data_IF_089012366575
#
_entry.id   IF_089012366575
#
_cell.length_a   1.000
_cell.length_b   1.000
_cell.length_c   1.000
_cell.angle_alpha   90.00
_cell.angle_beta   90.00
_cell.angle_gamma   90.00
#
_symmetry.space_group_name_H-M   'P 1'
#
loop_
_entity.id
_entity.type
_entity.pdbx_description
1 polymer ?
#
# COMPACT_ATOMS: atom_id res chain seq x y z
N UNK A 1 -36.45 -16.62 6.24
CA UNK A 1 -34.70 -16.56 5.80
C UNK A 1 -34.26 -16.41 4.32
N UNK A 2 -35.20 -16.26 3.13
CA UNK A 2 -34.89 -15.46 2.16
C UNK A 2 -34.40 -13.73 1.97
N UNK A 3 -34.93 -13.42 2.63
CA UNK A 3 -34.51 -11.73 3.44
C UNK A 3 -33.22 -11.54 4.16
N UNK A 4 -32.79 -12.63 5.00
CA UNK A 4 -31.66 -12.66 5.71
C UNK A 4 -30.38 -12.74 4.31
N UNK A 5 -30.70 -13.91 3.72
CA UNK A 5 -29.73 -14.29 2.82
C UNK A 5 -29.31 -13.01 1.65
N UNK A 6 -30.55 -12.51 1.29
CA UNK A 6 -29.98 -10.85 0.50
C UNK A 6 -29.53 -10.05 1.39
N UNK A 7 -29.82 -9.94 2.75
CA UNK A 7 -29.08 -9.31 3.30
C UNK A 7 -27.53 -8.97 3.74
N UNK A 8 -27.73 -10.19 4.20
CA UNK A 8 -26.18 -10.79 4.01
C UNK A 8 -25.27 -10.27 2.92
N UNK A 9 -26.02 -10.91 1.59
CA UNK A 9 -25.01 -10.73 0.28
C UNK A 9 -25.23 -9.29 -0.24
N UNK A 10 -25.98 -8.37 0.38
CA UNK A 10 -25.73 -6.68 0.31
C UNK A 10 -24.92 -5.99 0.82
N UNK A 11 -24.75 -6.87 2.48
CA UNK A 11 -23.66 -6.51 3.36
C UNK A 11 -22.39 -6.70 3.07
N UNK A 12 -21.93 -8.00 2.25
CA UNK A 12 -20.44 -8.29 1.88
C UNK A 12 -20.36 -7.57 0.48
N UNK A 13 -21.13 -7.33 -0.17
CA UNK A 13 -21.04 -7.13 -1.36
C UNK A 13 -20.67 -5.25 -1.07
N UNK A 14 -21.13 -4.35 -0.06
CA UNK A 14 -20.65 -3.15 0.45
C UNK A 14 -19.27 -2.65 0.78
N UNK A 15 -18.45 -4.38 1.02
CA UNK A 15 -16.73 -4.17 1.11
C UNK A 15 -16.10 -4.76 0.19
N UNK A 16 -16.26 -4.34 -0.55
CA UNK A 16 -14.99 -4.20 -2.16
C UNK A 16 -14.43 -3.46 -1.55
N UNK A 17 -12.88 -3.86 -2.03
CA UNK A 17 -11.79 -3.07 -1.23
C UNK A 17 -11.42 -2.28 -2.47
N UNK A 18 -11.72 -1.03 -2.87
CA UNK A 18 -11.07 -0.14 -3.84
C UNK A 18 -11.76 -0.65 -5.82
N UNK A 19 -12.12 0.00 -6.38
CA UNK A 19 -12.33 0.10 -7.63
C UNK A 19 -11.34 -1.19 -8.55
N UNK A 20 -10.43 -1.22 -8.09
CA UNK A 20 -9.25 -1.76 -8.32
C UNK A 20 -8.61 -2.86 -7.89
N UNK A 21 -8.41 -4.24 -8.58
CA UNK A 21 -7.79 -5.21 -7.79
C UNK A 21 -6.41 -5.28 -8.12
N UNK A 22 -5.39 -5.87 -6.86
CA UNK A 22 -4.36 -6.80 -6.87
C UNK A 22 -3.92 -7.61 -8.01
N UNK A 23 -5.20 -8.09 -8.62
CA UNK A 23 -5.10 -9.59 -9.61
C UNK A 23 -4.18 -8.66 -10.80
N UNK A 24 -2.91 -9.95 -11.68
CA UNK A 24 -2.65 -9.45 -12.46
C UNK A 24 -0.84 -8.61 -12.22
N UNK A 25 -0.80 -7.90 -10.84
CA UNK A 25 0.33 -7.21 -10.39
C UNK A 25 1.65 -8.43 -10.18
N UNK A 26 2.25 -8.08 -11.71
CA UNK A 26 3.94 -9.01 -11.85
C UNK A 26 5.07 -8.04 -12.00
N UNK A 27 4.73 -6.72 -11.97
CA UNK A 27 6.30 -5.68 -11.76
C UNK A 27 5.40 -4.62 -11.45
N UNK A 28 6.29 -3.85 -10.62
CA UNK A 28 6.60 -2.76 -9.91
C UNK A 28 7.60 -1.92 -9.49
N UNK A 29 8.12 -0.83 -9.53
CA UNK A 29 9.09 0.31 -9.53
C UNK A 29 8.60 0.23 -7.66
N UNK A 30 9.76 0.26 -6.68
CA UNK A 30 9.73 0.11 -5.33
C UNK A 30 10.21 1.43 -4.95
N UNK A 31 9.33 2.20 -4.25
CA UNK A 31 10.37 3.48 -4.22
C UNK A 31 9.60 3.91 -2.34
N UNK A 32 10.76 4.74 -1.75
CA UNK A 32 10.55 4.90 -0.07
C UNK A 32 10.58 6.69 -0.69
N UNK A 33 9.26 7.38 -0.22
CA UNK A 33 9.28 8.33 -0.01
C UNK A 33 9.63 9.45 1.00
N UNK A 34 10.85 9.95 1.31
CA UNK A 34 11.27 10.75 2.54
C UNK A 34 11.33 11.89 1.83
N UNK A 35 10.59 12.71 1.44
CA UNK A 35 10.96 14.28 1.07
C UNK A 35 11.06 14.88 1.80
N UNK A 36 11.75 14.96 3.30
CA UNK A 36 11.52 15.51 4.69
C UNK A 36 12.55 15.23 4.77
N UNK A 37 13.44 14.12 5.08
CA UNK A 37 14.71 12.97 5.60
C UNK A 37 13.79 13.04 7.16
N UNK A 38 13.02 12.97 7.40
CA UNK A 38 12.11 12.73 8.23
C UNK A 38 12.49 11.58 9.45
N UNK A 39 13.08 10.91 8.13
CA UNK A 39 13.71 9.27 9.30
C UNK A 39 14.89 9.03 8.51
N UNK A 40 15.65 8.19 9.73
CA UNK A 40 16.65 7.72 9.05
C UNK A 40 16.87 6.88 7.83
N UNK A 41 17.98 7.47 6.83
CA UNK A 41 18.36 6.25 6.15
C UNK A 41 18.52 5.14 6.04
N UNK A 42 19.09 4.47 7.16
CA UNK A 42 19.33 3.54 7.95
C UNK A 42 17.76 2.44 8.34
N UNK A 43 17.03 3.31 8.78
CA UNK A 43 15.44 2.43 8.65
C UNK A 43 14.71 2.63 6.80
N UNK A 44 14.59 3.74 6.49
CA UNK A 44 14.79 3.92 4.61
C UNK A 44 14.81 2.05 3.84
N UNK A 45 15.94 1.84 4.24
CA UNK A 45 17.02 1.01 3.63
C UNK A 45 16.62 -0.19 3.99
N UNK A 46 16.35 -0.51 5.77
CA UNK A 46 15.50 -1.64 6.58
C UNK A 46 14.44 -1.92 5.71
N UNK A 47 13.87 -0.92 5.59
CA UNK A 47 12.13 -1.06 5.03
C UNK A 47 12.18 -1.44 3.91
N UNK A 48 12.89 -0.41 3.02
CA UNK A 48 12.89 -0.99 1.72
C UNK A 48 13.16 -2.63 0.95
N UNK A 49 14.61 -2.81 1.78
CA UNK A 49 14.80 -4.19 1.38
C UNK A 49 13.75 -5.33 2.50
N UNK A 50 13.31 -5.32 3.13
CA UNK A 50 12.14 -5.90 3.56
C UNK A 50 11.00 -6.15 3.25
N UNK A 51 10.75 -5.05 2.41
CA UNK A 51 9.32 -4.80 1.44
C UNK A 51 10.19 -5.48 0.10
N UNK A 52 10.84 -5.33 -0.04
CA UNK A 52 11.55 -5.89 -1.50
C UNK A 52 11.77 -7.41 -1.40
N UNK A 53 12.22 -8.01 -0.43
CA UNK A 53 12.23 -9.56 0.11
C UNK A 53 10.61 -9.80 -0.32
N UNK A 54 9.51 -9.65 0.49
CA UNK A 54 8.53 -9.83 0.44
C UNK A 54 7.60 -9.83 -0.85
N UNK A 55 8.02 -8.38 -1.62
CA UNK A 55 7.38 -8.37 -3.17
C UNK A 55 8.20 -9.63 -4.11
N UNK A 56 9.42 -10.11 -3.39
CA UNK A 56 10.02 -10.89 -4.71
C UNK A 56 9.55 -12.27 -4.26
N UNK A 57 9.53 -13.02 -3.02
CA UNK A 57 9.06 -14.09 -2.81
C UNK A 57 7.36 -14.05 -2.80
N UNK A 58 6.57 -13.04 -3.45
CA UNK A 58 5.53 -13.01 -4.02
C UNK A 58 5.58 -13.42 -5.91
N UNK A 59 6.66 -13.24 -6.03
CA UNK A 59 6.86 -13.48 -7.43
C UNK A 59 6.77 -11.96 -8.13
N UNK A 60 6.71 -10.87 -7.83
CA UNK A 60 6.70 -9.83 -7.86
C UNK A 60 8.29 -9.01 -8.42
N UNK A 61 8.09 -8.90 -9.60
CA UNK A 61 9.55 -7.64 -9.69
C UNK A 61 9.50 -6.64 -9.19
N UNK A 62 10.80 -5.98 -8.69
CA UNK A 62 10.57 -5.18 -8.16
C UNK A 62 11.19 -3.80 -9.08
N UNK A 63 11.19 -3.81 -9.99
CA UNK A 63 11.90 -3.08 -10.91
C UNK A 63 11.51 -3.38 -12.64
N UNK A 64 10.79 -2.70 -12.76
CA UNK A 64 10.12 -2.26 -14.84
C UNK A 64 10.24 -0.95 -15.49
N UNK A 65 10.47 -1.49 -16.57
CA UNK A 65 10.09 0.02 -17.50
C UNK A 65 8.83 0.19 -17.59
N UNK A 66 7.43 -0.23 -17.21
CA UNK A 66 6.25 0.39 -16.90
C UNK A 66 6.19 1.42 -15.75
N UNK A 67 5.30 2.46 -15.97
CA UNK A 67 5.15 3.40 -14.84
C UNK A 67 3.52 2.28 -14.48
N UNK A 68 4.06 1.83 -13.18
CA UNK A 68 3.77 1.31 -12.19
C UNK A 68 4.96 1.25 -10.78
N UNK A 69 4.35 2.32 -9.92
CA UNK A 69 5.30 1.70 -8.26
C UNK A 69 4.53 1.53 -7.49
N UNK A 70 5.64 1.17 -6.66
CA UNK A 70 4.90 0.64 -5.59
C UNK A 70 6.19 1.52 -4.17
N UNK A 71 5.19 2.15 -3.86
CA UNK A 71 5.34 3.59 -2.70
C UNK A 71 5.11 3.09 -1.18
N UNK A 72 6.20 3.23 -0.72
CA UNK A 72 5.98 3.03 0.74
C UNK A 72 6.47 5.06 0.69
N UNK A 73 5.33 5.56 1.95
CA UNK A 73 5.86 6.48 2.73
C UNK A 73 5.71 6.79 4.14
N UNK A 74 6.18 7.26 4.44
CA UNK A 74 5.72 7.99 6.05
C UNK A 74 6.22 9.53 6.37
N UNK A 75 5.12 9.93 7.14
CA UNK A 75 5.12 11.54 7.09
C UNK A 75 5.16 11.55 8.71
N UNK A 76 5.96 12.48 9.06
CA UNK A 76 6.41 13.25 10.89
C UNK A 76 5.81 14.57 10.87
N UNK A 77 4.44 14.75 11.91
CA UNK A 77 3.95 16.02 11.95
C UNK A 77 4.61 16.59 13.69
N UNK A 78 4.74 17.14 14.08
CA UNK A 78 5.32 17.12 15.20
C UNK A 78 4.13 18.29 15.92
N UNK A 79 2.98 17.79 16.89
CA UNK A 79 2.04 18.05 17.27
C UNK A 79 2.50 18.54 18.54
N UNK A 80 2.82 19.54 19.45
CA UNK A 80 3.12 19.87 20.95
C UNK A 80 4.02 19.11 20.93
N UNK A 81 4.85 17.97 22.12
CA UNK A 81 5.70 17.61 22.39
C UNK A 81 5.39 15.84 21.89
N UNK A 82 4.21 15.59 21.47
CA UNK A 82 4.23 14.26 20.97
C UNK A 82 4.73 14.64 19.09
N UNK A 83 4.99 13.35 18.24
CA UNK A 83 5.38 13.00 17.24
C UNK A 83 4.22 12.30 16.80
N UNK A 84 3.08 12.93 15.59
CA UNK A 84 2.17 11.98 14.95
C UNK A 84 2.94 11.68 13.49
N UNK A 85 2.84 10.47 13.63
CA UNK A 85 3.02 9.49 12.14
C UNK A 85 1.97 9.16 11.21
N UNK A 86 2.16 9.05 10.52
CA UNK A 86 1.37 8.57 8.85
C UNK A 86 1.82 7.90 8.02
N UNK A 87 1.82 6.62 7.88
CA UNK A 87 2.86 6.02 6.82
C UNK A 87 1.36 5.11 6.09
N UNK A 88 2.24 4.85 4.56
CA UNK A 88 1.44 4.68 3.52
C UNK A 88 1.97 3.51 2.86
N UNK A 89 1.56 2.74 2.08
CA UNK A 89 2.10 1.48 1.15
C UNK A 89 0.54 1.74 -0.10
N UNK A 90 1.13 2.47 -1.31
CA UNK A 90 0.18 2.62 -1.87
C UNK A 90 0.84 1.43 -3.22
N UNK A 91 -0.19 1.85 -4.29
CA UNK A 91 0.39 1.46 -6.09
C UNK A 91 -0.24 2.24 -6.98
N UNK A 92 1.14 2.93 -7.68
CA UNK A 92 0.62 4.27 -8.24
C UNK A 92 0.85 3.61 -9.61
N UNK A 93 -0.16 3.76 -10.97
CA UNK A 93 0.26 3.06 -11.93
C UNK A 93 -0.69 3.41 -13.48
N UNK A 94 -0.23 3.60 -14.89
CA UNK A 94 -0.61 4.01 -15.63
C UNK A 94 -1.85 2.25 -15.97
N UNK A 95 -3.02 3.10 -15.81
CA UNK A 95 -4.40 2.46 -16.47
C UNK A 95 -5.41 2.75 -17.40
N UNK A 96 -5.68 2.39 -17.93
CA UNK A 96 -6.74 1.87 -19.58
C UNK A 96 -8.58 1.79 -18.87
N UNK A 97 -8.91 2.67 -18.39
CA UNK A 97 -10.48 2.85 -17.64
C UNK A 97 -11.49 1.69 -18.71
N UNK A 98 -12.09 1.10 -18.53
CA UNK A 98 -13.35 0.37 -19.28
C UNK A 98 -14.14 1.84 -19.61
N UNK A 99 -14.02 2.55 -20.88
CA UNK A 99 -15.04 3.56 -21.29
C UNK A 99 -15.13 3.47 -23.11
N UNK A 100 -16.02 4.29 -23.32
CA UNK A 100 -16.17 4.57 -24.98
C UNK A 100 -14.51 5.01 -25.73
N UNK A 101 -14.19 5.77 -25.38
CA UNK A 101 -12.69 6.06 -25.62
C UNK A 101 -11.26 5.64 -24.79
N UNK A 102 -10.72 5.31 -25.21
CA UNK A 102 -9.34 4.71 -24.34
C UNK A 102 -8.65 6.00 -23.94
N UNK A 103 -8.38 5.94 -23.15
CA UNK A 103 -7.54 7.13 -22.18
C UNK A 103 -6.36 6.72 -21.50
N UNK A 104 -5.60 7.04 -21.62
CA UNK A 104 -4.36 6.30 -20.54
C UNK A 104 -4.09 7.46 -19.43
N UNK A 105 -4.29 7.04 -18.27
CA UNK A 105 -4.78 7.44 -16.70
C UNK A 105 -3.90 7.23 -15.69
N UNK A 106 -3.14 7.66 -14.89
CA UNK A 106 -2.25 7.40 -14.31
C UNK A 106 -3.39 6.85 -12.59
N UNK A 107 -3.61 5.75 -12.16
CA UNK A 107 -4.60 6.30 -11.12
C UNK A 107 -3.49 5.68 -9.95
N UNK A 108 -3.81 5.36 -8.37
CA UNK A 108 -3.76 4.79 -7.46
C UNK A 108 -5.04 3.89 -7.41
N UNK A 109 -3.85 2.54 -7.69
CA UNK A 109 -4.91 1.40 -7.77
C UNK A 109 -5.04 0.28 -6.24
N UNK A 110 -3.78 0.76 -5.68
CA UNK A 110 -3.74 -0.15 -4.25
C UNK A 110 -3.43 1.59 -2.98
N UNK A 111 -3.99 1.75 -1.77
CA UNK A 111 -3.74 2.46 -0.93
C UNK A 111 -4.51 1.76 0.31
N UNK A 112 -3.32 2.07 1.05
CA UNK A 112 -3.52 1.61 2.84
C UNK A 112 -2.43 2.55 3.52
N UNK A 113 -3.41 3.21 4.63
CA UNK A 113 -2.84 3.92 5.51
C UNK A 113 -2.73 3.42 6.71
N UNK A 114 -2.07 3.67 7.62
CA UNK A 114 -1.95 3.80 9.00
C UNK A 114 -1.51 5.49 10.20
N UNK A 115 -1.98 5.93 10.87
CA UNK A 115 -1.57 6.88 11.35
C UNK A 115 -1.63 6.76 13.45
N UNK A 116 -0.94 6.94 13.87
CA UNK A 116 -0.22 6.91 15.20
C UNK A 116 0.53 8.27 15.79
N UNK A 117 0.66 7.67 17.45
CA UNK A 117 1.36 8.91 18.02
C UNK A 117 2.62 7.98 18.32
N UNK A 118 3.70 8.33 17.91
CA UNK A 118 4.88 7.75 18.38
C UNK A 118 5.47 7.83 19.47
N UNK A 119 5.70 6.66 20.33
CA UNK A 119 6.27 6.27 21.58
C UNK A 119 8.10 6.20 21.15
N UNK A 120 8.09 5.00 19.88
CA UNK A 120 9.31 4.82 19.79
C UNK A 120 9.37 5.12 18.02
N UNK A 121 9.48 6.31 17.64
CA UNK A 121 9.71 6.90 15.83
C UNK A 121 9.92 5.67 15.48
N UNK A 122 11.44 4.98 15.48
CA UNK A 122 11.81 3.98 14.62
C UNK A 122 11.13 2.83 14.50
N UNK A 123 11.05 2.55 15.66
CA UNK A 123 10.17 1.14 15.99
C UNK A 123 8.78 1.02 15.33
N UNK A 124 8.41 1.75 15.57
CA UNK A 124 6.60 2.48 15.40
C UNK A 124 6.69 2.09 13.92
N UNK A 125 7.32 3.01 13.58
CA UNK A 125 7.35 3.51 11.82
C UNK A 125 7.51 1.76 10.93
N UNK A 126 8.46 1.07 11.70
CA UNK A 126 8.80 -0.07 11.04
C UNK A 126 7.72 -1.19 11.24
N UNK A 127 7.05 -1.38 12.55
CA UNK A 127 5.82 -1.96 12.46
C UNK A 127 4.95 -1.85 12.18
N UNK A 128 4.33 -0.42 11.66
CA UNK A 128 3.18 -0.08 11.16
C UNK A 128 3.38 -0.58 9.56
N UNK A 129 4.45 -0.03 8.70
CA UNK A 129 4.68 -0.34 7.59
C UNK A 129 5.19 -1.82 7.58
N UNK A 130 5.89 -2.69 8.17
CA UNK A 130 6.18 -3.78 7.52
C UNK A 130 5.11 -4.97 8.22
N UNK A 131 5.08 -4.84 9.16
CA UNK A 131 4.13 -5.78 10.16
C UNK A 131 2.60 -5.71 10.17
N UNK A 132 2.02 -4.50 9.62
CA UNK A 132 0.65 -4.42 9.63
C UNK A 132 0.42 -3.67 7.91
N UNK A 133 0.99 -2.94 7.46
CA UNK A 133 0.39 -2.52 5.79
C UNK A 133 1.01 -3.59 4.63
N UNK A 134 2.28 -3.96 4.80
CA UNK A 134 2.40 -4.49 3.95
C UNK A 134 1.65 -5.92 4.14
N UNK A 135 1.78 -6.68 5.30
CA UNK A 135 0.70 -7.94 5.34
C UNK A 135 -0.62 -8.09 4.96
N UNK A 136 -0.64 -6.92 5.51
CA UNK A 136 -2.38 -6.75 4.73
C UNK A 136 -2.25 -6.40 3.14
N UNK A 137 -1.61 -5.69 2.55
CA UNK A 137 -1.01 -6.20 1.14
C UNK A 137 -0.90 -7.46 0.58
N UNK A 138 -0.08 -8.47 1.29
CA UNK A 138 0.31 -9.82 0.89
C UNK A 138 -0.87 -9.93 0.97
N UNK A 139 -1.74 -10.31 2.49
CA UNK A 139 -3.38 -11.10 2.58
C UNK A 139 -4.22 -10.53 0.92
N UNK A 140 -4.13 -9.70 0.82
CA UNK A 140 -5.24 -9.21 -0.43
C UNK A 140 -4.41 -9.68 -1.49
N UNK A 141 -3.44 -9.72 -1.60
CA UNK A 141 -2.76 -10.23 -3.26
C UNK A 141 -2.72 -11.08 -3.34
N UNK A 142 -2.58 -11.81 -1.69
CA UNK A 142 -2.84 -13.62 -2.38
C UNK A 142 -4.45 -14.22 -2.16
N UNK A 143 -5.40 -13.37 -1.67
CA UNK A 143 -6.59 -13.35 -1.81
C UNK A 143 -7.07 -13.27 -3.42
N UNK A 144 -6.15 -12.65 -4.30
CA UNK A 144 -6.91 -12.34 -5.49
C UNK A 144 -5.88 -12.84 -6.47
N UNK A 145 -4.96 -13.59 -6.21
CA UNK A 145 -4.30 -14.22 -7.40
C UNK A 145 -3.43 -15.91 -6.92
#
# INVERSE_FOLDING_TARGET
MKKLIILFLTFVYSFALTPYSLENIKEVNLKFLNKKENISKKLEEKITKKVKEELEKLGIKTNTQNYSNFIIKAKIVKIADKQFVQTSIMIVEDIKPVRDESLLTIAITYKKDDSFIAENLEVDIYESIVDYLLEDFIEQYKAEN
#
